data_IF_075446218128
#
_entry.id   IF_075446218128
#
_cell.length_a   1.000
_cell.length_b   1.000
_cell.length_c   1.000
_cell.angle_alpha   90.00
_cell.angle_beta   90.00
_cell.angle_gamma   90.00
#
_symmetry.space_group_name_H-M   'P 1'
#
loop_
_entity.id
_entity.type
_entity.pdbx_description
1 polymer ?
#
# COMPACT_ATOMS: atom_id res chain seq x y z
N UNK A 1 13.18 9.21 16.55
CA UNK A 1 11.93 7.86 16.09
C UNK A 1 12.70 6.62 14.97
N UNK A 2 13.08 7.45 14.41
CA UNK A 2 13.80 6.43 13.37
C UNK A 2 14.39 5.28 13.61
N UNK A 3 15.32 5.87 14.88
CA UNK A 3 16.15 4.83 15.83
C UNK A 3 15.39 4.07 16.17
N UNK A 4 14.10 3.87 16.12
CA UNK A 4 13.49 2.72 16.98
C UNK A 4 13.12 1.51 16.70
N UNK A 5 12.62 2.07 14.98
CA UNK A 5 12.18 1.11 13.62
C UNK A 5 13.75 0.77 13.79
N UNK A 6 14.99 1.07 13.78
CA UNK A 6 16.24 0.88 13.08
C UNK A 6 16.48 -0.44 14.64
N UNK A 7 15.95 0.01 15.85
CA UNK A 7 16.61 -0.91 16.82
C UNK A 7 16.05 -2.24 17.08
N UNK A 8 14.45 -2.27 16.65
CA UNK A 8 13.86 -3.17 16.65
C UNK A 8 14.00 -4.66 16.08
N UNK A 9 15.47 -4.60 14.83
CA UNK A 9 15.85 -5.35 13.92
C UNK A 9 14.76 -6.17 13.56
N UNK A 10 13.03 -5.40 12.89
CA UNK A 10 12.60 -6.42 12.11
C UNK A 10 12.70 -5.34 10.86
N UNK A 11 13.56 -3.57 10.82
CA UNK A 11 13.33 -3.37 9.53
C UNK A 11 14.79 -2.82 9.05
N UNK A 12 15.18 -3.18 7.59
CA UNK A 12 15.91 -2.33 7.50
C UNK A 12 16.00 -1.25 6.95
N UNK A 13 16.54 -0.26 7.37
CA UNK A 13 16.35 1.04 7.24
C UNK A 13 17.76 1.65 6.49
N UNK A 14 16.97 2.92 5.77
CA UNK A 14 18.08 3.16 4.73
C UNK A 14 17.05 5.04 4.55
N UNK A 15 17.58 6.10 5.08
CA UNK A 15 17.74 7.01 5.26
C UNK A 15 17.86 8.21 4.04
N UNK A 16 17.56 9.54 3.56
CA UNK A 16 17.44 10.13 2.70
C UNK A 16 17.27 11.18 2.79
N UNK A 17 18.08 12.66 2.89
CA UNK A 17 18.28 14.31 3.12
C UNK A 17 16.97 15.06 2.81
N UNK A 18 16.77 14.61 1.52
CA UNK A 18 16.05 15.07 0.66
C UNK A 18 15.31 14.25 -0.61
N UNK A 19 14.43 15.02 -0.63
CA UNK A 19 13.68 14.37 -2.17
C UNK A 19 14.14 13.61 -3.19
N UNK A 20 15.27 14.49 -3.64
CA UNK A 20 16.16 13.66 -4.88
C UNK A 20 17.02 12.38 -4.12
N UNK A 21 17.70 12.50 -3.27
CA UNK A 21 18.12 11.36 -2.78
C UNK A 21 17.31 10.31 -2.45
N UNK A 22 16.39 10.58 -1.54
CA UNK A 22 15.07 9.53 -1.37
C UNK A 22 14.51 9.08 -2.69
N UNK A 23 14.29 9.61 -3.75
CA UNK A 23 13.93 8.96 -4.50
C UNK A 23 14.95 8.03 -5.71
N UNK A 24 16.24 8.18 -5.78
CA UNK A 24 17.42 7.70 -6.01
C UNK A 24 17.39 6.38 -5.07
N UNK A 25 17.50 6.53 -3.84
CA UNK A 25 17.33 5.10 -2.50
C UNK A 25 16.08 4.40 -2.68
N UNK A 26 15.23 4.91 -3.39
CA UNK A 26 14.10 3.57 -3.80
C UNK A 26 14.17 2.99 -4.74
N UNK A 27 14.74 3.40 -6.26
CA UNK A 27 15.14 2.93 -7.03
C UNK A 27 16.01 1.72 -6.76
N UNK A 28 17.61 2.07 -6.45
CA UNK A 28 18.23 1.22 -6.08
C UNK A 28 17.87 -0.05 -4.58
N UNK A 29 17.26 0.33 -4.16
CA UNK A 29 16.74 -0.84 -3.12
C UNK A 29 15.41 -1.12 -3.19
N UNK A 30 14.34 -0.76 -3.44
CA UNK A 30 13.32 -0.99 -3.53
C UNK A 30 12.34 -1.37 -2.23
N UNK A 31 11.99 -0.02 -1.74
CA UNK A 31 11.94 -0.66 0.03
C UNK A 31 10.10 -0.99 -0.35
N UNK A 32 9.83 -1.62 0.69
CA UNK A 32 8.41 -2.15 0.93
C UNK A 32 7.68 -1.26 1.58
N UNK A 33 8.50 0.14 2.23
CA UNK A 33 7.75 0.60 2.88
C UNK A 33 8.65 2.42 2.78
N UNK A 34 8.15 3.49 2.29
CA UNK A 34 8.08 5.00 2.47
C UNK A 34 8.03 5.92 4.16
N UNK A 35 8.84 5.98 4.60
CA UNK A 35 8.40 7.28 5.55
C UNK A 35 9.00 8.39 5.32
N UNK A 36 7.90 9.43 4.91
CA UNK A 36 8.41 10.78 4.88
C UNK A 36 8.18 11.50 5.99
N UNK A 37 9.22 12.53 6.08
CA UNK A 37 9.12 12.96 7.55
C UNK A 37 8.61 14.47 7.56
N UNK A 38 8.81 15.14 8.93
CA UNK A 38 8.06 16.56 8.91
C UNK A 38 9.31 17.63 8.30
N UNK A 39 10.46 16.83 8.33
CA UNK A 39 11.75 18.10 8.04
C UNK A 39 11.61 18.21 6.26
N UNK A 40 10.96 17.62 5.52
CA UNK A 40 10.45 17.94 3.98
C UNK A 40 9.47 19.11 4.10
N UNK A 41 10.07 19.89 3.38
CA UNK A 41 8.83 21.05 2.98
C UNK A 41 7.75 20.41 2.06
N UNK A 42 6.36 20.84 2.78
CA UNK A 42 5.13 20.16 1.67
C UNK A 42 4.88 20.15 0.14
N UNK A 43 5.85 21.26 -0.53
CA UNK A 43 5.92 21.12 -1.60
C UNK A 43 6.83 20.03 -1.97
N UNK A 44 8.13 19.57 -1.70
CA UNK A 44 8.76 18.78 -2.21
C UNK A 44 8.66 17.61 -1.86
N UNK A 45 8.19 17.38 -0.35
CA UNK A 45 7.18 16.05 0.20
C UNK A 45 6.31 15.65 -1.39
N UNK A 46 5.26 16.72 -1.49
CA UNK A 46 4.08 16.39 -2.57
C UNK A 46 4.86 15.59 -4.10
N UNK A 47 6.40 16.42 -4.41
CA UNK A 47 6.29 16.54 -5.58
C UNK A 47 7.61 15.18 -5.34
N UNK A 48 7.89 14.41 -4.25
CA UNK A 48 8.53 12.92 -3.80
C UNK A 48 7.72 12.18 -4.40
N UNK A 49 6.35 12.38 -3.51
CA UNK A 49 5.28 11.56 -3.99
C UNK A 49 4.66 11.21 -5.47
N UNK A 50 4.35 12.34 -6.10
CA UNK A 50 4.20 12.27 -7.25
C UNK A 50 5.54 11.19 -8.22
N UNK A 51 6.26 11.51 -7.94
CA UNK A 51 7.80 11.15 -8.81
C UNK A 51 7.75 9.31 -8.31
N UNK A 52 7.63 9.18 -7.36
CA UNK A 52 7.29 7.82 -6.67
C UNK A 52 5.63 7.29 -7.20
N UNK A 53 5.05 7.84 -7.39
CA UNK A 53 3.96 7.26 -7.56
C UNK A 53 3.71 6.96 -9.63
N UNK A 54 4.95 7.85 -10.13
CA UNK A 54 5.02 7.74 -12.04
C UNK A 54 5.51 6.57 -12.14
N UNK A 55 6.56 5.94 -11.55
CA UNK A 55 7.90 5.09 -11.33
C UNK A 55 7.27 3.92 -11.68
N UNK A 56 7.78 2.44 -12.35
CA UNK A 56 7.31 1.19 -12.75
C UNK A 56 7.06 0.69 -11.19
N UNK A 57 5.85 -0.51 -11.16
CA UNK A 57 6.24 -1.25 -10.17
C UNK A 57 7.60 -1.77 -9.62
N UNK A 58 8.15 -2.04 -8.88
CA UNK A 58 6.49 -2.20 -7.66
C UNK A 58 6.57 -0.54 -6.66
N UNK A 59 7.45 0.66 -7.76
CA UNK A 59 7.95 1.86 -6.81
C UNK A 59 6.24 2.25 -6.31
N UNK A 60 5.50 2.28 -7.49
CA UNK A 60 4.32 2.86 -7.84
C UNK A 60 3.65 2.60 -6.59
N UNK A 61 3.30 1.04 -6.53
CA UNK A 61 2.71 0.43 -5.42
C UNK A 61 2.85 0.32 -4.01
N UNK A 62 4.70 0.66 -3.77
CA UNK A 62 5.42 1.32 -2.56
C UNK A 62 4.44 1.63 -1.64
N UNK A 63 4.29 1.55 -0.35
CA UNK A 63 3.33 1.94 0.96
C UNK A 63 3.91 2.93 0.70
N UNK A 64 3.29 4.73 1.01
CA UNK A 64 4.34 6.11 1.02
C UNK A 64 3.07 6.58 2.58
N UNK A 65 3.91 7.03 3.80
CA UNK A 65 3.49 7.47 5.07
C UNK A 65 3.81 9.03 5.17
N UNK A 66 3.12 9.71 5.43
CA UNK A 66 3.72 10.99 6.08
C UNK A 66 3.76 10.88 7.35
N UNK A 67 4.47 11.67 7.63
CA UNK A 67 4.86 12.30 9.20
C UNK A 67 4.17 13.32 9.60
N UNK A 68 2.84 13.50 10.59
CA UNK A 68 1.84 14.40 10.65
C UNK A 68 1.34 14.38 11.43
N UNK A 69 1.08 15.40 12.43
CA UNK A 69 0.21 15.27 13.69
C UNK A 69 -1.40 15.62 13.52
N UNK A 70 -2.02 15.33 12.61
CA UNK A 70 -2.75 15.51 12.01
C UNK A 70 -3.44 14.24 12.92
N UNK A 71 -4.89 13.84 12.80
CA UNK A 71 -5.67 13.00 13.64
C UNK A 71 -6.04 11.99 12.96
N UNK A 72 -5.05 11.27 12.28
CA UNK A 72 -4.94 10.41 11.23
C UNK A 72 -4.85 10.61 9.67
N UNK A 73 -4.88 9.60 8.26
CA UNK A 73 -4.81 10.30 7.40
C UNK A 73 -5.86 10.60 6.70
N UNK A 74 -6.31 12.28 6.47
CA UNK A 74 -7.55 12.65 5.35
C UNK A 74 -7.22 12.62 4.08
N UNK A 75 -8.78 12.48 3.69
CA UNK A 75 -8.85 12.92 2.48
C UNK A 75 -7.84 13.51 1.61
N UNK A 76 -6.75 14.33 1.78
CA UNK A 76 -6.16 15.61 0.98
C UNK A 76 -5.05 14.46 1.61
N UNK A 77 -4.54 14.06 2.12
CA UNK A 77 -3.32 13.10 2.17
C UNK A 77 -3.60 11.85 0.93
N UNK A 78 -4.39 11.29 1.16
CA UNK A 78 -4.60 10.42 0.04
C UNK A 78 -4.99 10.99 -1.39
N UNK A 79 -5.63 12.52 -1.77
CA UNK A 79 -5.34 13.42 -2.81
C UNK A 79 -3.57 13.34 -3.58
N UNK A 80 -3.06 13.68 -2.37
CA UNK A 80 -1.52 13.66 -2.82
C UNK A 80 -0.77 12.54 -3.27
N UNK A 81 -1.56 11.40 -3.30
CA UNK A 81 -0.26 9.75 -3.27
C UNK A 81 -0.39 8.90 -1.54
N UNK A 82 -0.38 9.60 -0.83
CA UNK A 82 -0.03 9.06 0.77
C UNK A 82 -1.02 7.82 0.85
N UNK A 83 -0.60 6.75 1.42
CA UNK A 83 -1.30 5.94 2.33
C UNK A 83 -1.50 5.81 3.23
N UNK A 84 -0.64 6.43 4.10
CA UNK A 84 -1.35 6.56 5.84
C UNK A 84 -0.54 7.96 6.52
N UNK A 85 -0.43 7.73 7.08
CA UNK A 85 0.43 9.00 8.45
C UNK A 85 0.20 8.13 9.58
N UNK A 86 1.92 8.51 10.14
CA UNK A 86 1.67 8.84 11.80
C UNK A 86 2.62 9.90 12.71
N UNK A 87 2.13 9.87 13.58
CA UNK A 87 1.83 10.94 14.52
C UNK A 87 3.43 10.86 14.88
N UNK A 88 4.47 12.64 14.69
CA UNK A 88 5.83 13.10 14.70
C UNK A 88 5.75 12.96 16.54
N UNK A 89 4.87 13.53 17.22
CA UNK A 89 4.85 13.15 18.43
C UNK A 89 4.65 11.67 19.06
N UNK A 90 5.03 11.30 18.65
CA UNK A 90 4.27 9.39 19.09
C UNK A 90 5.39 9.05 19.63
N UNK A 91 4.49 8.09 20.80
CA UNK A 91 5.97 7.71 21.59
C UNK A 91 6.48 5.91 20.32
N UNK A 92 7.79 6.31 20.31
CA UNK A 92 8.41 4.90 19.52
C UNK A 92 7.45 3.53 18.96
N UNK A 93 7.04 3.23 19.79
CA UNK A 93 5.64 2.20 19.93
C UNK A 93 4.72 2.44 18.91
N UNK A 94 4.53 3.71 19.07
CA UNK A 94 3.15 4.59 17.86
C UNK A 94 3.60 4.09 16.44
N UNK A 95 4.91 4.85 16.11
CA UNK A 95 5.53 4.55 15.07
C UNK A 95 6.19 2.99 14.24
N UNK A 96 6.17 2.31 15.47
CA UNK A 96 6.62 1.00 15.35
C UNK A 96 5.00 -0.41 14.70
N UNK A 97 4.27 0.47 15.93
CA UNK A 97 2.72 0.00 15.70
C UNK A 97 2.45 0.19 13.98
N UNK A 98 2.29 1.96 13.81
CA UNK A 98 1.79 1.88 12.44
C UNK A 98 2.80 1.61 10.84
N UNK A 99 3.99 1.35 11.35
CA UNK A 99 4.74 0.83 10.58
C UNK A 99 4.58 -1.03 10.42
N UNK A 100 4.05 -1.45 11.05
CA UNK A 100 4.01 -2.81 10.96
C UNK A 100 2.72 -3.38 10.76
N UNK A 101 1.86 -2.57 10.02
CA UNK A 101 0.54 -2.65 9.52
C UNK A 101 0.87 -2.54 8.00
N UNK A 102 1.97 -2.14 7.85
CA UNK A 102 2.36 -2.09 6.31
C UNK A 102 3.29 -3.31 6.07
N UNK A 103 4.06 -4.15 6.90
CA UNK A 103 4.75 -5.02 6.51
C UNK A 103 4.22 -6.37 5.38
N UNK A 104 5.23 -6.58 4.12
CA UNK A 104 4.15 -7.68 4.00
C UNK A 104 4.38 -9.12 4.86
N UNK A 105 3.02 -9.44 4.39
CA UNK A 105 2.40 -10.88 4.94
C UNK A 105 2.62 -11.80 4.17
N UNK A 106 1.63 -12.99 4.68
CA UNK A 106 1.32 -14.12 3.22
C UNK A 106 0.39 -13.78 2.80
N UNK A 107 -0.21 -12.75 2.41
CA UNK A 107 -1.81 -12.78 1.90
C UNK A 107 -1.45 -13.55 0.83
N UNK A 108 -0.54 -13.67 -0.12
CA UNK A 108 -0.45 -14.17 -1.52
C UNK A 108 -0.49 -15.75 -1.46
N UNK A 109 -0.50 -16.16 -0.42
CA UNK A 109 -0.43 -17.95 -0.21
C UNK A 109 -1.69 -18.49 -0.89
N UNK A 110 -3.03 -17.86 -0.77
CA UNK A 110 -4.24 -17.84 -1.63
C UNK A 110 -3.80 -17.99 -2.72
N UNK A 111 -3.01 -17.37 -3.52
CA UNK A 111 -2.87 -17.26 -4.69
C UNK A 111 -1.88 -18.28 -5.47
N UNK A 112 -0.64 -18.28 -4.87
CA UNK A 112 0.10 -19.60 -4.81
C UNK A 112 -0.02 -20.72 -4.60
N UNK A 113 -1.09 -21.14 -3.97
CA UNK A 113 -1.81 -22.36 -3.50
C UNK A 113 -2.81 -23.05 -4.65
N UNK A 114 -3.72 -21.44 -5.35
CA UNK A 114 -4.14 -21.84 -6.81
C UNK A 114 -3.36 -21.67 -7.91
N UNK A 115 -2.21 -21.17 -8.05
CA UNK A 115 -1.46 -21.45 -8.79
C UNK A 115 -0.54 -22.62 -9.27
N UNK A 116 -0.41 -23.83 -7.93
CA UNK A 116 -0.05 -25.09 -8.05
C UNK A 116 -1.15 -25.83 -8.51
N UNK A 117 -1.99 -25.33 -7.71
CA UNK A 117 -3.42 -26.88 -8.28
C UNK A 117 -3.55 -26.36 -9.43
N UNK A 118 -4.02 -25.20 -9.94
CA UNK A 118 -4.68 -25.31 -11.25
C UNK A 118 -3.44 -24.82 -12.25
N UNK A 119 -2.51 -24.70 -12.26
CA UNK A 119 -1.35 -24.19 -13.00
C UNK A 119 -1.32 -22.35 -13.08
N UNK A 120 0.01 -21.60 -13.69
CA UNK A 120 0.17 -20.53 -13.55
C UNK A 120 -0.55 -19.53 -14.65
N UNK A 121 -0.91 -20.48 -16.13
CA UNK A 121 -1.75 -19.79 -17.05
C UNK A 121 -2.60 -19.60 -16.57
N UNK A 122 -3.51 -20.35 -15.87
CA UNK A 122 -4.98 -20.18 -15.53
C UNK A 122 -5.25 -19.04 -14.43
N UNK A 123 -3.82 -19.11 -13.89
CA UNK A 123 -4.26 -18.31 -12.42
C UNK A 123 -3.74 -17.02 -12.79
N UNK A 124 -1.93 -16.57 -13.59
CA UNK A 124 -1.70 -14.94 -13.76
C UNK A 124 -2.45 -14.24 -14.49
N UNK A 125 -3.36 -14.57 -15.33
CA UNK A 125 -4.06 -13.76 -16.04
C UNK A 125 -5.68 -12.98 -15.05
N UNK A 126 -5.93 -14.18 -13.90
CA UNK A 126 -6.71 -13.70 -13.14
C UNK A 126 -6.53 -12.66 -11.66
N UNK A 127 -4.93 -12.93 -11.51
CA UNK A 127 -4.13 -11.70 -10.64
C UNK A 127 -3.83 -10.37 -11.45
N UNK A 128 -3.50 -10.79 -12.54
CA UNK A 128 -3.47 -9.37 -13.47
C UNK A 128 -4.45 -8.61 -13.55
N UNK A 129 -5.74 -8.98 -14.21
CA UNK A 129 -7.20 -8.23 -14.26
C UNK A 129 -7.43 -7.76 -12.32
N UNK A 130 -7.44 -8.58 -11.42
CA UNK A 130 -7.59 -8.52 -10.09
C UNK A 130 -6.72 -7.31 -9.39
N UNK A 131 -5.49 -7.24 -10.00
CA UNK A 131 -4.70 -6.19 -9.54
C UNK A 131 -4.81 -4.45 -10.36
N UNK A 132 -5.53 -5.16 -11.61
CA UNK A 132 -5.74 -3.62 -12.46
C UNK A 132 -7.18 -3.02 -11.49
N UNK A 133 -8.52 -4.12 -11.25
CA UNK A 133 -9.66 -3.65 -10.88
C UNK A 133 -9.49 -3.17 -9.44
N UNK A 134 -8.38 -3.69 -8.40
CA UNK A 134 -8.26 -2.99 -6.76
C UNK A 134 -7.24 -1.99 -7.44
N UNK A 135 -6.76 -1.62 -7.73
CA UNK A 135 -6.16 -0.36 -8.07
C UNK A 135 -6.99 1.04 -8.62
N UNK A 136 -7.71 0.83 -9.40
CA UNK A 136 -8.90 1.52 -10.06
C UNK A 136 -9.89 1.75 -8.90
N UNK A 137 -10.14 0.60 -8.03
CA UNK A 137 -11.09 0.70 -6.96
C UNK A 137 -10.52 1.41 -5.54
N UNK A 138 -9.53 1.23 -5.80
CA UNK A 138 -8.50 2.17 -4.59
C UNK A 138 -8.19 3.78 -4.76
N UNK A 139 -7.92 3.90 -6.37
CA UNK A 139 -7.65 5.51 -6.17
C UNK A 139 -9.34 6.20 -6.58
N UNK A 140 -10.51 5.42 -6.57
CA UNK A 140 -11.99 5.63 -7.00
C UNK A 140 -12.13 6.06 -5.14
N UNK A 141 -11.35 5.68 -4.12
CA UNK A 141 -11.84 6.20 -2.95
C UNK A 141 -11.41 7.81 -2.56
N UNK A 142 -10.91 8.24 -3.14
CA UNK A 142 -10.25 9.85 -3.87
C UNK A 142 -11.88 10.54 -3.74
N UNK A 143 -12.70 9.98 -3.98
CA UNK A 143 -14.16 10.23 -4.81
C UNK A 143 -15.16 10.12 -4.34
N UNK A 144 -15.95 9.54 -5.48
CA UNK A 144 -17.19 8.57 -5.41
C UNK A 144 -17.35 7.07 -5.40
N UNK A 145 -16.68 6.84 -4.62
CA UNK A 145 -16.52 4.72 -5.05
C UNK A 145 -18.07 4.32 -5.88
N UNK A 146 -18.33 3.78 -6.38
CA UNK A 146 -19.25 2.48 -7.05
C UNK A 146 -19.11 1.69 -6.35
N UNK A 147 -20.18 1.30 -5.24
CA UNK A 147 -20.87 0.24 -4.50
C UNK A 147 -20.67 -0.82 -5.05
N UNK A 148 -21.43 -1.14 -6.38
CA UNK A 148 -20.57 -2.10 -7.17
C UNK A 148 -19.00 -2.68 -7.51
N UNK A 149 -18.27 -1.69 -7.47
CA UNK A 149 -16.91 -2.32 -7.87
C UNK A 149 -16.26 -2.56 -6.41
N UNK A 150 -17.24 -1.96 -5.17
CA UNK A 150 -16.41 -2.58 -4.04
C UNK A 150 -16.99 -3.89 -3.93
N UNK A 151 -18.04 -4.46 -3.80
CA UNK A 151 -18.50 -5.72 -3.65
C UNK A 151 -17.68 -6.39 -4.83
N UNK A 152 -18.18 -5.89 -6.20
CA UNK A 152 -16.73 -7.08 -6.47
C UNK A 152 -15.67 -7.40 -6.41
N UNK A 153 -14.57 -6.07 -6.00
CA UNK A 153 -13.45 -6.44 -5.29
C UNK A 153 -13.64 -7.24 -4.19
N UNK A 154 -14.37 -7.27 -3.42
CA UNK A 154 -14.80 -8.38 -2.01
C UNK A 154 -14.94 -9.69 -2.89
N UNK A 155 -15.92 -9.89 -3.76
CA UNK A 155 -15.92 -11.28 -4.07
C UNK A 155 -14.44 -11.76 -5.06
N UNK A 156 -14.15 -11.52 -5.70
CA UNK A 156 -12.80 -11.47 -6.52
C UNK A 156 -11.83 -11.68 -5.98
N UNK A 157 -11.29 -10.60 -4.62
CA UNK A 157 -10.60 -11.19 -3.29
C UNK A 157 -10.90 -12.53 -3.16
N UNK A 158 -12.00 -13.08 -2.38
CA UNK A 158 -12.19 -13.88 -1.46
C UNK A 158 -12.11 -15.18 -2.50
N UNK A 159 -12.10 -15.11 -3.63
CA UNK A 159 -12.42 -16.18 -4.15
C UNK A 159 -10.72 -16.57 -4.81
N UNK A 160 -9.81 -15.64 -4.87
CA UNK A 160 -8.24 -14.87 -5.07
C UNK A 160 -7.54 -16.03 -3.72
N UNK A 161 -8.26 -16.13 -2.64
CA UNK A 161 -7.63 -16.07 -0.95
C UNK A 161 -7.35 -14.52 -0.79
N UNK A 162 -7.66 -13.94 -1.27
CA UNK A 162 -7.41 -12.18 -0.46
C UNK A 162 -8.06 -11.76 0.75
N UNK A 163 -8.48 -12.58 2.02
CA UNK A 163 -9.46 -12.54 2.74
C UNK A 163 -9.40 -11.11 3.65
N UNK A 164 -8.36 -10.45 4.10
CA UNK A 164 -8.57 -9.17 4.61
C UNK A 164 -8.88 -8.19 3.54
N UNK A 165 -8.14 -7.95 2.43
CA UNK A 165 -9.32 -7.05 1.32
C UNK A 165 -10.48 -7.29 0.87
N UNK A 166 -10.40 -8.72 0.80
CA UNK A 166 -12.77 -9.26 0.28
C UNK A 166 -13.27 -8.99 1.78
N UNK A 167 -12.89 -8.51 3.00
CA UNK A 167 -13.39 -8.31 3.94
C UNK A 167 -13.54 -7.09 4.22
N UNK A 168 -12.59 -6.21 4.24
CA UNK A 168 -12.68 -4.67 4.68
C UNK A 168 -13.41 -3.86 3.42
N UNK A 169 -13.24 -4.39 1.88
CA UNK A 169 -14.14 -4.66 1.14
C UNK A 169 -15.24 -3.92 1.01
N UNK A 170 -15.76 -5.98 1.47
CA UNK A 170 -17.06 -6.50 2.06
C UNK A 170 -17.90 -5.33 2.93
N UNK A 171 -17.44 -4.88 3.60
CA UNK A 171 -17.89 -3.98 4.80
C UNK A 171 -17.84 -2.39 4.52
N UNK A 172 -16.98 -2.26 3.13
CA UNK A 172 -17.50 -0.62 2.71
C UNK A 172 -18.60 -0.78 1.97
N UNK A 173 -18.66 -1.93 1.04
CA UNK A 173 -19.71 -2.36 0.13
C UNK A 173 -20.88 -2.18 0.63
N UNK A 174 -21.36 -2.25 2.00
CA UNK A 174 -22.42 -2.09 3.14
C UNK A 174 -22.77 -1.11 3.67
N UNK A 175 -21.98 0.42 3.27
CA UNK A 175 -22.00 1.34 3.61
C UNK A 175 -21.48 2.14 4.92
N UNK A 176 -20.33 0.97 5.26
CA UNK A 176 -19.08 1.62 6.37
C UNK A 176 -18.71 2.43 6.21
N UNK A 177 -18.80 3.70 6.02
CA UNK A 177 -17.74 4.98 5.59
C UNK A 177 -16.31 4.56 6.67
N UNK A 178 -16.35 4.09 7.87
CA UNK A 178 -15.25 3.96 8.78
C UNK A 178 -14.14 3.23 8.55
N UNK A 179 -14.67 2.13 7.64
CA UNK A 179 -13.95 1.03 6.92
C UNK A 179 -12.73 2.17 5.93
N UNK A 180 -13.04 2.76 5.30
CA UNK A 180 -12.41 3.35 3.67
C UNK A 180 -11.12 3.22 4.11
N UNK A 181 -10.29 4.14 4.86
CA UNK A 181 -8.73 3.99 5.45
C UNK A 181 -8.42 2.25 5.44
N UNK A 182 -8.83 1.22 6.15
CA UNK A 182 -8.74 -0.17 6.22
C UNK A 182 -8.82 -0.72 5.21
N UNK A 183 -9.66 -0.27 3.66
CA UNK A 183 -10.10 -0.87 2.91
C UNK A 183 -9.31 -0.33 1.56
N UNK A 184 -8.70 0.85 1.96
CA UNK A 184 -7.37 1.31 1.10
C UNK A 184 -6.12 0.82 2.03
N UNK A 185 -5.92 0.99 2.48
CA UNK A 185 -4.86 0.48 3.21
C UNK A 185 -4.02 -1.28 2.50
N UNK A 186 -5.26 -2.59 3.06
CA UNK A 186 -5.52 -3.56 2.68
C UNK A 186 -5.17 -3.45 1.10
N UNK A 187 -6.19 -2.68 0.53
CA UNK A 187 -5.96 -2.43 -1.12
C UNK A 187 -4.91 -2.44 -1.75
N UNK A 188 -3.76 -1.19 -0.43
CA UNK A 188 -2.50 -0.69 -1.29
C UNK A 188 -1.71 -1.79 -0.93
N UNK A 189 -1.43 -2.63 0.32
CA UNK A 189 -0.58 -3.76 0.53
C UNK A 189 -1.22 -4.66 -0.47
N UNK A 190 -2.00 -5.22 -0.51
CA UNK A 190 -2.08 -6.73 -2.05
C UNK A 190 -1.29 -5.91 -3.43
N UNK A 191 -1.51 -4.82 -3.48
CA UNK A 191 -0.88 -4.39 -4.76
C UNK A 191 0.46 -4.22 -4.96
N UNK A 192 1.12 -3.57 -3.48
CA UNK A 192 1.90 -3.78 -3.40
C UNK A 192 2.98 -4.93 -3.12
N UNK A 193 1.90 -6.11 -2.72
CA UNK A 193 2.68 -7.75 -2.71
C UNK A 193 2.21 -8.27 -4.28
N UNK A 194 1.43 -8.21 -5.23
CA UNK A 194 1.47 -8.68 -6.47
C UNK A 194 2.90 -7.91 -7.38
N UNK A 195 2.82 -6.65 -6.78
CA UNK A 195 4.00 -6.17 -8.12
C UNK A 195 4.93 -6.16 -7.70
N UNK A 196 5.29 -7.24 -6.34
CA UNK A 196 6.89 -7.60 -5.72
C UNK A 196 6.89 -9.15 -6.18
N UNK A 197 6.21 -9.73 -6.62
CA UNK A 197 6.35 -11.20 -6.34
C UNK A 197 6.35 -11.56 -8.05
N UNK A 198 7.52 -12.73 -7.42
CA UNK A 198 8.42 -13.09 -8.91
C UNK A 198 7.56 -14.10 -9.92
N UNK A 199 6.35 -14.25 -9.50
CA UNK A 199 5.25 -15.26 -10.40
C UNK A 199 3.94 -13.88 -11.10
N UNK A 200 3.39 -13.11 -9.78
CA UNK A 200 2.31 -12.48 -10.77
C UNK A 200 2.78 -11.17 -10.43
N UNK A 201 3.97 -10.53 -10.92
CA UNK A 201 4.59 -8.90 -10.93
C UNK A 201 3.46 -8.80 -12.19
N UNK A 202 3.37 -7.61 -12.69
CA UNK A 202 3.40 -7.27 -14.43
C UNK A 202 4.73 -7.54 -15.09
N UNK A 203 4.72 -8.10 -16.67
CA UNK A 203 5.70 -7.90 -17.21
C UNK A 203 6.22 -7.02 -17.66
N UNK A 204 7.07 -6.32 -17.45
CA UNK A 204 7.81 -5.10 -18.03
C UNK A 204 7.63 -4.91 -19.71
#
# INVERSE_FOLDING_TARGET
MVDAVRSSGQWHVLEARDGAAALVQARDHRPVLILIGDGLPRGEATALVAALRDEPPPLRSTAILAQSDAAGPDERLWRLGFDGCVAPSGRPEALLAAVADWRPDDELAGAHRLAEQFGQPAIVPLIARFREELAAAVASLNGTPSQDAMHRIAGIAGTLGFDRVGSSWEQLSRGDAAIASIARREGRRVLAQIDRDAIFAPAD
#
